data_IF_557032082777
#
_entry.id   IF_557032082777
#
_cell.length_a   1.000
_cell.length_b   1.000
_cell.length_c   1.000
_cell.angle_alpha   90.00
_cell.angle_beta   90.00
_cell.angle_gamma   90.00
#
_symmetry.space_group_name_H-M   'P 1'
#
loop_
_entity.id
_entity.type
_entity.pdbx_description
1 polymer ?
#
# COMPACT_ATOMS: atom_id res chain seq x y z
N UNK A 1 3.34 28.16 -13.56
CA UNK A 1 3.36 27.81 -14.73
C UNK A 1 4.04 26.20 -14.72
N UNK A 2 2.92 25.01 -14.38
CA UNK A 2 3.19 23.66 -14.41
C UNK A 2 3.93 23.51 -15.72
N UNK A 3 5.39 22.51 -15.10
CA UNK A 3 5.89 21.79 -16.38
C UNK A 3 4.90 20.70 -16.81
N UNK A 4 4.03 20.56 -17.71
CA UNK A 4 3.49 19.25 -18.29
C UNK A 4 4.35 18.35 -18.56
N UNK A 5 5.54 17.25 -17.84
CA UNK A 5 6.12 16.27 -18.23
C UNK A 5 5.60 15.49 -19.02
N UNK A 6 6.17 15.26 -20.10
CA UNK A 6 5.91 14.77 -21.41
C UNK A 6 5.02 13.43 -20.94
N UNK A 7 3.41 12.88 -20.94
CA UNK A 7 3.47 11.72 -20.32
C UNK A 7 3.85 10.55 -21.31
N UNK A 8 4.75 9.68 -21.03
CA UNK A 8 5.38 8.61 -21.49
C UNK A 8 4.00 8.05 -22.55
N UNK A 9 4.57 7.77 -23.88
CA UNK A 9 3.26 7.26 -25.09
C UNK A 9 3.16 5.84 -24.80
N UNK A 10 2.30 5.47 -25.28
CA UNK A 10 1.05 4.25 -24.57
C UNK A 10 1.60 3.25 -26.00
N UNK A 11 2.44 2.07 -25.54
CA UNK A 11 3.03 1.26 -26.90
C UNK A 11 2.24 -0.45 -26.55
N UNK A 12 0.78 -0.35 -26.92
CA UNK A 12 -0.16 -1.37 -26.22
C UNK A 12 0.69 -2.78 -26.97
N UNK A 13 1.87 -2.27 -28.29
CA UNK A 13 2.24 -3.73 -28.42
C UNK A 13 3.41 -4.33 -27.12
N UNK A 14 3.53 -3.19 -27.11
CA UNK A 14 5.24 -3.66 -25.77
C UNK A 14 4.31 -3.70 -24.46
N UNK A 15 3.15 -3.22 -24.03
CA UNK A 15 2.37 -3.77 -23.33
C UNK A 15 2.15 -5.37 -23.54
N UNK A 16 1.63 -5.63 -24.51
CA UNK A 16 1.04 -6.93 -25.25
C UNK A 16 2.06 -8.35 -25.21
N UNK A 17 2.98 -7.70 -25.71
CA UNK A 17 4.40 -8.30 -25.48
C UNK A 17 5.08 -8.89 -24.35
N UNK A 18 5.04 -7.61 -23.19
CA UNK A 18 5.62 -7.77 -22.02
C UNK A 18 4.53 -9.10 -21.10
N UNK A 19 3.21 -8.86 -20.85
CA UNK A 19 2.27 -9.44 -20.61
C UNK A 19 2.34 -11.02 -21.07
N UNK A 20 2.65 -11.67 -22.32
CA UNK A 20 2.87 -12.68 -22.63
C UNK A 20 4.23 -13.26 -21.73
N UNK A 21 5.15 -12.73 -21.68
CA UNK A 21 6.18 -12.94 -21.29
C UNK A 21 6.28 -12.95 -19.66
N UNK A 22 5.10 -12.17 -19.24
CA UNK A 22 4.95 -12.59 -17.62
C UNK A 22 3.86 -14.03 -17.55
N UNK A 23 3.20 -13.89 -18.67
CA UNK A 23 2.25 -15.22 -18.23
C UNK A 23 2.71 -16.43 -18.87
N UNK A 24 3.89 -16.51 -19.64
CA UNK A 24 4.60 -17.85 -20.18
C UNK A 24 5.26 -18.07 -18.42
N UNK A 25 5.90 -17.36 -17.71
CA UNK A 25 6.57 -17.37 -16.51
C UNK A 25 5.70 -17.84 -15.58
N UNK A 26 4.83 -17.13 -15.20
CA UNK A 26 4.01 -17.49 -13.98
C UNK A 26 3.33 -18.94 -14.39
N UNK A 27 2.78 -19.61 -15.98
CA UNK A 27 1.94 -20.76 -16.42
C UNK A 27 3.16 -21.60 -15.83
N UNK A 28 4.61 -21.72 -16.29
CA UNK A 28 5.54 -22.74 -15.91
C UNK A 28 5.76 -22.39 -14.21
N UNK A 29 5.78 -21.54 -13.77
CA UNK A 29 5.33 -21.54 -12.20
C UNK A 29 4.67 -22.57 -11.42
N UNK A 30 3.38 -22.07 -11.92
CA UNK A 30 2.58 -22.91 -11.37
C UNK A 30 2.04 -24.32 -12.00
N UNK A 31 2.81 -24.78 -12.90
CA UNK A 31 2.96 -26.22 -13.41
C UNK A 31 3.89 -26.86 -12.54
N UNK A 32 5.27 -26.24 -12.22
CA UNK A 32 6.31 -26.84 -11.34
C UNK A 32 6.00 -26.74 -9.97
N UNK A 33 4.66 -25.86 -9.21
CA UNK A 33 4.41 -26.21 -8.05
C UNK A 33 2.76 -26.81 -8.35
N UNK A 34 2.61 -27.57 -9.12
CA UNK A 34 1.29 -28.07 -9.41
C UNK A 34 -0.44 -27.73 -8.58
N UNK A 35 -0.25 -25.93 -8.85
CA UNK A 35 -1.41 -24.91 -8.44
C UNK A 35 -1.47 -24.73 -10.11
N UNK A 36 -3.04 -24.62 -9.96
CA UNK A 36 -3.97 -23.58 -10.99
C UNK A 36 -3.29 -22.55 -11.51
N UNK A 37 -3.31 -22.45 -12.99
CA UNK A 37 -2.51 -21.45 -13.82
C UNK A 37 -3.86 -20.16 -14.10
N UNK A 38 -3.59 -18.86 -13.47
CA UNK A 38 -4.79 -17.60 -13.52
C UNK A 38 -4.02 -16.64 -14.59
N UNK A 39 -3.15 -17.34 -15.30
CA UNK A 39 -2.05 -16.04 -15.95
C UNK A 39 -3.32 -15.52 -16.95
N UNK A 40 -4.17 -16.04 -17.55
CA UNK A 40 -4.82 -15.75 -18.55
C UNK A 40 -5.73 -14.28 -17.63
N UNK A 41 -5.93 -14.71 -16.85
CA UNK A 41 -6.46 -13.08 -16.45
C UNK A 41 -5.76 -11.26 -16.70
N UNK A 42 -4.36 -11.66 -16.80
CA UNK A 42 -3.26 -10.87 -16.87
C UNK A 42 -3.47 -10.62 -18.47
N UNK A 43 -3.45 -11.84 -19.17
CA UNK A 43 -3.82 -11.55 -20.48
C UNK A 43 -5.15 -11.16 -21.14
N UNK A 44 -6.50 -11.17 -20.13
CA UNK A 44 -7.43 -10.51 -20.50
C UNK A 44 -7.31 -8.45 -20.12
N UNK A 45 -7.01 -8.52 -19.15
CA UNK A 45 -6.90 -6.73 -19.06
C UNK A 45 -6.02 -6.49 -19.85
N UNK A 46 -4.97 -7.05 -20.57
CA UNK A 46 -3.62 -6.25 -22.12
C UNK A 46 -4.82 -6.38 -23.30
N UNK A 47 -5.88 -7.24 -23.25
CA UNK A 47 -6.40 -6.84 -24.33
C UNK A 47 -7.36 -5.63 -24.67
N UNK A 48 -7.86 -5.23 -23.66
CA UNK A 48 -8.30 -3.94 -23.47
C UNK A 48 -7.91 -2.88 -24.26
N UNK A 49 -8.31 -1.62 -25.13
CA UNK A 49 -8.00 -0.61 -25.69
C UNK A 49 -7.81 0.66 -24.41
N UNK A 50 -6.29 0.61 -23.88
CA UNK A 50 -6.36 1.83 -22.96
C UNK A 50 -5.30 2.46 -24.33
N UNK A 51 -5.55 3.92 -23.73
CA UNK A 51 -4.94 5.04 -24.37
C UNK A 51 -3.53 5.38 -23.78
N UNK A 52 -3.45 4.70 -22.29
CA UNK A 52 -2.28 5.92 -21.65
C UNK A 52 -2.34 4.57 -20.11
N UNK A 53 -0.99 4.82 -19.66
CA UNK A 53 -0.87 4.09 -18.60
C UNK A 53 -1.75 4.34 -17.03
N UNK A 54 -1.96 5.75 -17.19
CA UNK A 54 -2.98 6.49 -16.48
C UNK A 54 -4.22 5.92 -16.31
N UNK A 55 -4.64 5.24 -17.73
CA UNK A 55 -6.04 4.42 -17.96
C UNK A 55 -5.62 3.03 -17.38
N UNK A 56 -4.62 2.60 -17.89
CA UNK A 56 -4.56 1.18 -17.63
C UNK A 56 -4.31 1.01 -15.72
N UNK A 57 -4.00 1.55 -15.17
CA UNK A 57 -3.76 2.30 -13.76
C UNK A 57 -4.80 2.31 -13.14
N UNK A 58 -6.22 2.94 -14.16
CA UNK A 58 -7.73 3.25 -13.85
C UNK A 58 -8.51 2.13 -13.72
N UNK A 59 -8.03 0.92 -14.52
CA UNK A 59 -8.72 -0.17 -14.42
C UNK A 59 -8.58 -1.10 -13.68
N UNK A 60 -7.36 -1.04 -12.92
CA UNK A 60 -7.30 -1.61 -11.62
C UNK A 60 -8.25 -1.99 -10.73
N UNK A 61 -8.98 -0.57 -10.41
CA UNK A 61 -9.84 -0.63 -9.49
C UNK A 61 -11.46 -1.45 -9.53
N UNK A 62 -11.36 -1.93 -11.45
CA UNK A 62 -12.89 -2.33 -11.59
C UNK A 62 -12.51 -4.33 -12.58
N UNK A 63 -11.34 -4.38 -12.91
CA UNK A 63 -10.63 -5.33 -13.40
C UNK A 63 -9.89 -6.35 -13.04
N UNK A 64 -8.78 -5.89 -11.96
CA UNK A 64 -8.05 -6.08 -11.50
C UNK A 64 -7.97 -6.85 -10.01
N UNK A 65 -8.07 -8.16 -10.32
CA UNK A 65 -8.10 -9.20 -9.31
C UNK A 65 -6.94 -9.31 -8.20
N UNK A 66 -6.80 -8.86 -7.04
CA UNK A 66 -5.25 -8.72 -6.01
C UNK A 66 -4.37 -9.68 -6.90
N UNK A 67 -4.50 -10.75 -6.70
CA UNK A 67 -3.33 -11.94 -7.36
C UNK A 67 -2.66 -10.89 -8.78
N UNK A 68 -3.41 -10.23 -9.46
CA UNK A 68 -2.76 -9.62 -10.60
C UNK A 68 -1.56 -8.59 -10.70
N UNK A 69 -1.82 -7.54 -9.16
CA UNK A 69 -1.18 -6.62 -8.99
C UNK A 69 0.32 -6.81 -8.70
N UNK A 70 0.73 -8.02 -8.71
CA UNK A 70 2.09 -7.84 -8.65
C UNK A 70 2.60 -7.66 -9.95
N UNK A 71 2.13 -7.88 -10.84
CA UNK A 71 2.56 -8.60 -11.88
C UNK A 71 2.50 -6.98 -12.95
N UNK A 72 1.80 -5.72 -12.40
CA UNK A 72 1.85 -4.37 -13.33
C UNK A 72 3.19 -3.90 -13.00
N UNK A 73 3.53 -3.64 -12.24
CA UNK A 73 4.99 -2.22 -12.28
C UNK A 73 5.84 -3.64 -13.26
N UNK A 74 5.75 -4.57 -12.89
CA UNK A 74 6.89 -5.58 -14.26
C UNK A 74 6.10 -5.36 -14.90
N UNK A 75 4.90 -5.48 -15.63
CA UNK A 75 4.33 -5.11 -16.92
C UNK A 75 4.24 -3.85 -17.52
N UNK A 76 4.31 -2.87 -16.81
CA UNK A 76 4.51 -1.28 -17.12
C UNK A 76 5.99 -1.44 -17.41
N UNK A 77 6.70 -1.64 -16.58
CA UNK A 77 8.57 -1.75 -16.56
C UNK A 77 9.15 -2.06 -17.75
N UNK A 78 8.63 -3.49 -17.89
CA UNK A 78 9.10 -3.94 -19.49
C UNK A 78 8.28 -3.44 -20.48
N UNK A 79 7.77 -2.93 -20.31
CA UNK A 79 7.03 -2.40 -21.89
C UNK A 79 7.39 -0.65 -21.78
N UNK A 80 8.02 -0.31 -21.29
CA UNK A 80 8.45 1.05 -21.34
C UNK A 80 10.47 1.40 -21.05
N UNK A 81 10.76 0.02 -20.80
CA UNK A 81 11.79 -0.12 -20.68
C UNK A 81 12.29 -0.08 -19.26
N UNK A 82 13.75 -0.39 -18.27
CA UNK A 82 14.16 -0.59 -17.29
C UNK A 82 14.04 0.68 -16.49
N UNK A 83 14.74 1.45 -17.47
CA UNK A 83 15.33 2.77 -16.86
C UNK A 83 13.81 3.76 -16.69
N UNK A 84 13.23 3.86 -16.02
CA UNK A 84 12.50 4.91 -15.20
C UNK A 84 13.40 6.38 -14.84
N UNK A 85 12.41 7.04 -14.58
CA UNK A 85 13.14 8.86 -14.09
C UNK A 85 12.37 9.02 -12.80
N UNK A 86 13.50 9.56 -11.64
CA UNK A 86 13.11 9.85 -10.41
C UNK A 86 12.52 11.17 -10.52
N UNK A 87 11.21 11.23 -9.72
CA UNK A 87 10.03 11.97 -9.68
C UNK A 87 10.29 12.47 -8.28
N UNK A 88 10.24 14.10 -7.91
CA UNK A 88 9.31 14.45 -6.95
C UNK A 88 7.99 15.36 -6.38
N UNK A 89 7.60 15.26 -5.94
CA UNK A 89 6.31 15.71 -5.22
C UNK A 89 6.64 16.95 -4.34
N UNK A 90 6.33 17.83 -4.57
CA UNK A 90 6.50 18.36 -3.01
C UNK A 90 5.23 19.13 -2.15
N UNK A 91 5.77 18.58 -0.81
CA UNK A 91 4.17 19.52 -0.23
C UNK A 91 3.42 17.84 -0.29
N UNK A 92 2.30 17.80 0.68
CA UNK A 92 0.62 16.83 0.82
C UNK A 92 0.75 17.01 -0.77
N UNK A 93 0.11 15.81 -1.04
CA UNK A 93 -0.54 15.37 -2.46
C UNK A 93 -1.70 14.02 -1.74
N UNK A 94 -2.38 14.61 -2.66
CA UNK A 94 -4.25 14.23 -2.58
C UNK A 94 -4.53 13.40 -4.26
N UNK A 95 -4.22 12.30 -4.20
CA UNK A 95 -4.19 11.56 -5.41
C UNK A 95 -5.98 11.17 -5.90
N UNK A 96 -7.01 11.91 -6.64
CA UNK A 96 -8.16 11.61 -6.33
C UNK A 96 -8.64 11.08 -7.74
N UNK A 97 -7.72 11.74 -9.10
CA UNK A 97 -7.40 10.97 -9.60
C UNK A 97 -6.58 9.65 -9.88
N UNK A 98 -6.52 8.53 -10.98
CA UNK A 98 -5.49 7.75 -11.01
C UNK A 98 -4.34 8.13 -11.33
N UNK A 99 -3.01 7.85 -11.01
CA UNK A 99 -2.16 8.46 -11.39
C UNK A 99 -0.63 7.17 -11.13
N UNK A 100 0.26 7.42 -12.76
CA UNK A 100 1.20 6.26 -12.94
C UNK A 100 2.15 7.31 -12.68
N UNK A 101 3.19 6.56 -12.64
CA UNK A 101 4.67 6.67 -12.75
C UNK A 101 5.88 5.59 -12.90
N UNK A 102 6.96 5.99 -14.06
CA UNK A 102 7.80 5.12 -14.27
C UNK A 102 8.91 5.66 -13.56
N UNK A 103 9.10 4.99 -12.96
CA UNK A 103 10.59 5.22 -12.06
C UNK A 103 10.30 5.43 -10.38
N UNK A 104 11.34 5.63 -9.72
CA UNK A 104 11.40 6.29 -8.13
C UNK A 104 10.39 7.33 -7.83
N UNK A 105 9.34 7.34 -7.25
CA UNK A 105 8.39 8.54 -6.48
C UNK A 105 8.73 9.06 -5.11
N UNK A 106 9.60 10.31 -5.13
CA UNK A 106 9.47 11.11 -3.72
C UNK A 106 8.26 11.65 -3.27
N UNK A 107 7.45 11.84 -2.10
CA UNK A 107 6.82 12.73 -1.90
C UNK A 107 6.89 13.76 -0.13
N UNK A 108 7.11 14.64 -0.55
CA UNK A 108 7.72 15.68 0.60
C UNK A 108 6.81 15.65 1.46
N UNK A 109 5.67 15.55 1.63
CA UNK A 109 4.44 15.50 2.74
C UNK A 109 3.59 14.31 2.79
N UNK A 110 2.76 14.53 2.93
CA UNK A 110 1.65 13.37 3.36
C UNK A 110 1.04 12.78 1.66
N UNK A 111 1.00 11.79 1.72
CA UNK A 111 0.29 11.06 0.52
C UNK A 111 -1.23 10.39 0.66
N UNK A 112 -1.98 10.96 0.33
CA UNK A 112 -3.38 10.65 0.44
C UNK A 112 -3.83 10.14 -1.10
N UNK A 113 -4.34 8.76 -1.24
CA UNK A 113 -4.49 8.23 -2.63
C UNK A 113 -6.05 8.09 -2.32
N UNK A 114 -6.63 8.12 -3.44
CA UNK A 114 -8.44 7.97 -3.40
C UNK A 114 -8.57 7.55 -4.46
N UNK A 115 -7.21 7.32 -5.60
CA UNK A 115 -7.67 6.75 -6.97
C UNK A 115 -6.28 5.65 -7.14
N UNK A 116 -6.46 4.79 -8.05
CA UNK A 116 -5.42 3.83 -8.19
C UNK A 116 -4.16 4.82 -8.67
N UNK A 117 -2.90 4.22 -8.02
CA UNK A 117 -1.69 4.77 -8.09
C UNK A 117 -0.57 3.22 -8.53
N UNK A 118 -0.02 4.04 -9.22
CA UNK A 118 1.46 2.53 -9.71
C UNK A 118 2.58 3.24 -10.07
N UNK A 119 3.40 3.28 -9.16
CA UNK A 119 4.54 3.39 -9.26
C UNK A 119 5.62 2.28 -9.73
N UNK A 120 6.33 2.07 -11.23
CA UNK A 120 7.27 1.09 -10.97
C UNK A 120 8.63 0.68 -10.29
N UNK A 121 9.35 2.12 -9.95
CA UNK A 121 10.02 2.02 -9.18
C UNK A 121 9.75 1.54 -7.45
N UNK A 122 10.56 2.46 -6.79
CA UNK A 122 10.14 2.73 -5.09
C UNK A 122 9.70 3.85 -4.98
N UNK A 123 8.74 3.97 -3.67
CA UNK A 123 7.91 5.15 -3.13
C UNK A 123 8.36 5.90 -2.19
N UNK A 124 9.16 6.92 -1.95
CA UNK A 124 9.68 7.28 -0.39
C UNK A 124 8.45 8.72 -0.63
N UNK A 125 7.33 8.56 0.60
CA UNK A 125 6.56 9.91 1.24
C UNK A 125 6.65 10.26 2.62
N UNK A 126 7.59 11.31 2.99
CA UNK A 126 8.00 11.61 4.02
C UNK A 126 7.59 12.19 4.86
N UNK A 127 5.98 12.21 4.86
CA UNK A 127 4.80 11.98 6.04
C UNK A 127 4.39 10.49 5.77
N UNK A 128 3.00 10.63 5.84
CA UNK A 128 2.32 9.36 5.68
C UNK A 128 1.84 9.34 4.56
N UNK A 129 1.77 7.97 3.85
CA UNK A 129 0.97 7.30 3.07
C UNK A 129 -0.61 6.52 3.43
N UNK A 130 -1.55 7.31 2.98
CA UNK A 130 -2.98 6.39 3.05
C UNK A 130 -3.12 6.13 2.12
N UNK A 131 -3.83 5.15 1.81
CA UNK A 131 -5.53 5.14 0.63
C UNK A 131 -6.40 5.26 1.58
N UNK A 132 -7.80 5.55 0.94
CA UNK A 132 -8.86 5.67 1.04
C UNK A 132 -9.84 5.82 0.30
N UNK A 133 -10.64 4.49 1.56
CA UNK A 133 -11.62 3.97 0.64
C UNK A 133 -11.36 2.31 0.10
N UNK A 134 -12.52 1.40 -0.64
CA UNK A 134 -12.46 0.08 -0.99
C UNK A 134 -12.00 0.38 -2.36
N UNK A 135 -12.03 1.11 -3.22
CA UNK A 135 -12.04 1.17 -4.30
C UNK A 135 -10.24 1.67 -4.91
N UNK A 136 -9.45 2.18 -3.59
CA UNK A 136 -7.95 2.63 -3.27
C UNK A 136 -7.09 1.52 -3.93
N UNK A 137 -6.48 1.49 -4.86
CA UNK A 137 -5.70 0.47 -4.93
C UNK A 137 -3.89 1.27 -5.62
N UNK A 138 -3.09 0.93 -4.39
CA UNK A 138 -1.72 1.57 -4.45
C UNK A 138 -0.69 -0.23 -4.97
N UNK A 139 -0.41 0.54 -5.96
CA UNK A 139 1.23 -0.85 -6.30
C UNK A 139 2.63 -0.31 -6.75
N UNK A 140 3.37 -1.05 -6.11
CA UNK A 140 4.23 -0.21 -6.01
C UNK A 140 5.99 -1.40 -6.13
N UNK A 141 6.27 -1.08 -7.64
CA UNK A 141 7.49 -2.53 -7.84
C UNK A 141 8.73 -2.00 -7.17
N UNK A 142 8.78 -1.45 -6.18
CA UNK A 142 10.30 -0.94 -5.01
C UNK A 142 9.31 -1.89 -3.72
N UNK A 143 10.22 -0.88 -3.12
CA UNK A 143 10.12 -0.64 -1.63
C UNK A 143 9.18 0.75 -1.45
N UNK A 144 8.81 0.65 -0.03
CA UNK A 144 8.03 1.86 0.30
C UNK A 144 8.50 2.15 1.85
N UNK A 145 9.02 3.51 1.76
CA UNK A 145 9.57 4.30 3.17
C UNK A 145 8.60 5.32 3.66
N UNK A 146 8.09 5.49 4.36
CA UNK A 146 6.77 6.45 5.20
C UNK A 146 7.22 6.94 6.51
N UNK A 147 6.90 7.66 7.36
CA UNK A 147 6.09 7.81 8.92
C UNK A 147 5.47 6.62 9.01
N UNK A 148 4.04 7.12 8.27
CA UNK A 148 2.82 5.52 8.66
C UNK A 148 2.45 5.38 6.96
N UNK A 149 1.78 3.93 7.29
CA UNK A 149 1.45 3.64 6.25
C UNK A 149 0.08 3.05 7.03
N UNK A 150 -1.32 3.42 6.26
CA UNK A 150 -2.31 3.37 6.32
C UNK A 150 -2.94 3.03 4.92
N UNK A 151 -3.96 1.97 5.10
CA UNK A 151 -4.72 1.06 4.07
C UNK A 151 -6.28 0.12 4.11
N UNK A 152 -6.92 1.07 3.50
CA UNK A 152 -8.39 0.28 3.58
C UNK A 152 -8.31 -0.58 2.21
N UNK A 153 -7.89 -0.16 1.35
CA UNK A 153 -7.93 -0.81 -0.38
C UNK A 153 -6.75 -2.06 -0.66
N UNK A 154 -6.79 -2.26 -1.56
CA UNK A 154 -5.59 -3.09 -2.15
C UNK A 154 -4.16 -2.59 -2.20
N UNK A 155 -3.10 -3.01 -1.39
CA UNK A 155 -1.60 -2.22 -1.59
C UNK A 155 -0.95 -3.36 -1.96
N UNK A 156 -0.01 -3.36 -2.68
CA UNK A 156 0.70 -4.50 -3.26
C UNK A 156 2.07 -3.58 -3.42
N UNK A 157 3.00 -4.21 -2.46
CA UNK A 157 4.53 -3.38 -2.33
C UNK A 157 5.79 -4.41 -3.09
N UNK A 158 6.10 -4.26 -3.85
CA UNK A 158 6.92 -5.66 -4.46
C UNK A 158 8.28 -5.89 -3.53
N UNK A 159 8.78 -4.37 -3.11
CA UNK A 159 9.95 -4.14 -2.16
C UNK A 159 9.29 -4.54 -0.26
N UNK A 160 10.34 -3.70 0.09
CA UNK A 160 10.08 -3.79 1.70
C UNK A 160 9.18 -2.46 2.19
N UNK A 161 8.38 -2.34 3.51
CA UNK A 161 7.85 -1.18 3.60
C UNK A 161 8.66 -1.00 5.08
N UNK A 162 8.87 0.13 4.98
CA UNK A 162 10.02 0.73 6.29
C UNK A 162 8.73 1.95 6.83
N UNK A 163 8.27 1.69 8.31
CA UNK A 163 7.70 2.95 8.76
C UNK A 163 7.85 2.54 9.99
N UNK A 164 7.25 3.88 11.04
CA UNK A 164 6.64 3.65 12.12
C UNK A 164 5.52 3.17 13.16
N UNK A 165 4.34 3.11 12.06
CA UNK A 165 3.06 2.26 12.05
C UNK A 165 3.36 1.90 10.52
N UNK A 166 1.91 0.76 10.79
CA UNK A 166 1.40 -0.15 9.53
C UNK A 166 0.13 -0.59 10.00
N UNK A 167 -0.83 -0.16 9.48
CA UNK A 167 -2.43 -0.10 10.35
C UNK A 167 -3.24 -0.36 8.96
N UNK A 168 -3.32 -2.07 8.59
CA UNK A 168 -4.62 -2.39 7.26
C UNK A 168 -5.79 -2.26 8.23
N UNK A 169 -6.85 -1.27 7.62
CA UNK A 169 -7.81 -1.97 8.28
C UNK A 169 -9.51 -2.19 7.30
N UNK A 170 -10.42 -3.02 7.75
CA UNK A 170 -11.42 -3.43 7.22
C UNK A 170 -10.98 -4.80 6.14
N UNK A 171 -12.27 -5.49 6.08
CA UNK A 171 -11.94 -7.02 5.58
C UNK A 171 -12.20 -7.56 4.16
N UNK A 172 -11.95 -6.62 3.47
CA UNK A 172 -12.21 -6.86 1.62
C UNK A 172 -10.87 -6.59 1.57
N UNK A 173 -9.54 -5.92 1.49
CA UNK A 173 -8.56 -6.11 0.59
C UNK A 173 -7.51 -6.51 1.06
N UNK A 174 -6.31 -6.27 0.72
CA UNK A 174 -4.93 -7.11 1.48
C UNK A 174 -3.71 -6.24 1.33
N UNK A 175 -2.74 -5.88 2.29
CA UNK A 175 -1.94 -5.12 2.44
C UNK A 175 -0.61 -6.56 1.75
N UNK A 176 0.42 -6.70 0.40
CA UNK A 176 1.10 -7.44 0.60
C UNK A 176 2.01 -7.02 0.15
N UNK A 177 3.58 -7.38 1.28
CA UNK A 177 4.49 -6.51 0.78
C UNK A 177 5.65 -7.70 1.31
N UNK A 178 6.98 -7.75 0.30
CA UNK A 178 8.14 -8.55 0.54
C UNK A 178 8.45 -8.97 2.30
N UNK A 179 8.30 -7.98 3.21
CA UNK A 179 8.63 -7.61 4.74
C UNK A 179 7.70 -6.32 5.25
N UNK A 180 7.35 -6.01 5.91
CA UNK A 180 7.08 -4.87 6.92
C UNK A 180 8.13 -4.87 8.11
N UNK A 181 8.79 -3.90 7.90
CA UNK A 181 9.31 -3.30 9.37
C UNK A 181 8.93 -2.34 10.00
N UNK A 182 8.27 -2.22 10.91
CA UNK A 182 7.95 -1.15 11.78
C UNK A 182 7.92 -1.37 13.06
N UNK A 183 7.54 0.25 14.10
CA UNK A 183 7.11 -0.45 15.68
C UNK A 183 6.25 -1.05 16.02
N UNK A 184 5.23 -0.32 15.02
CA UNK A 184 3.52 -1.16 15.54
C UNK A 184 3.36 -1.80 13.85
N UNK A 185 2.46 -2.80 14.36
CA UNK A 185 1.34 -3.66 12.58
C UNK A 185 0.37 -4.14 13.28
N UNK A 186 -0.83 -3.31 12.65
CA UNK A 186 -2.38 -3.80 12.93
C UNK A 186 -2.93 -4.09 11.70
N UNK A 187 -3.50 -5.31 12.10
CA UNK A 187 -4.20 -6.36 11.07
C UNK A 187 -5.56 -6.04 11.49
N UNK A 188 -6.23 -5.38 11.55
CA UNK A 188 -7.94 -4.71 12.15
C UNK A 188 -8.55 -5.08 11.11
N UNK A 189 -9.18 -6.44 10.80
CA UNK A 189 -9.41 -7.05 9.71
C UNK A 189 -9.05 -7.32 8.22
N UNK A 190 -8.13 -6.88 8.53
CA UNK A 190 -7.06 -5.93 6.86
C UNK A 190 -6.07 -7.33 6.70
N UNK A 191 -5.89 -8.74 6.01
CA UNK A 191 -5.44 -9.44 5.80
C UNK A 191 -3.75 -8.48 5.46
N UNK A 192 -2.54 -9.40 6.17
CA UNK A 192 -1.51 -9.01 5.58
C UNK A 192 -0.82 -10.02 5.37
N UNK A 193 -0.36 -10.06 4.11
CA UNK A 193 0.82 -10.58 3.23
C UNK A 193 2.21 -10.30 3.26
N UNK A 194 3.15 -10.65 4.17
CA UNK A 194 4.38 -10.03 4.01
C UNK A 194 4.96 -10.84 5.43
N UNK A 195 6.50 -11.00 5.62
CA UNK A 195 7.02 -11.29 6.86
C UNK A 195 7.38 -10.01 7.53
N UNK A 196 6.45 -9.87 9.03
CA UNK A 196 6.55 -8.86 9.57
C UNK A 196 7.39 -9.01 10.70
N UNK A 197 8.51 -7.62 10.76
CA UNK A 197 9.30 -7.67 11.91
C UNK A 197 9.17 -6.35 12.53
N UNK A 198 7.90 -6.52 13.12
CA UNK A 198 7.33 -5.32 14.07
C UNK A 198 7.80 -5.54 16.09
N UNK A 199 8.15 -4.14 16.24
CA UNK A 199 8.19 -4.41 18.13
C UNK A 199 6.74 -4.61 18.62
N UNK A 200 5.74 -4.36 18.11
CA UNK A 200 4.54 -4.78 18.70
C UNK A 200 3.91 -4.99 17.11
N UNK A 201 3.13 -6.43 16.82
CA UNK A 201 2.30 -6.80 15.57
C UNK A 201 0.84 -7.62 16.22
N UNK A 202 0.32 -7.14 16.04
CA UNK A 202 -1.25 -7.65 16.57
C UNK A 202 -1.42 -8.60 14.90
N UNK A 203 -1.79 -9.98 14.51
CA UNK A 203 -2.61 -10.27 13.53
C UNK A 203 -3.70 -10.40 13.61
N UNK A 204 -5.06 -10.70 12.31
CA UNK A 204 -5.75 -10.68 12.41
C UNK A 204 -6.71 -11.63 13.65
N UNK A 205 -5.92 -12.60 13.96
CA UNK A 205 -6.02 -13.43 15.62
C UNK A 205 -6.68 -12.59 16.20
N UNK A 206 -5.43 -12.05 16.82
CA UNK A 206 -4.73 -11.29 18.08
C UNK A 206 -5.64 -9.78 18.55
N UNK A 207 -5.82 -9.37 17.17
CA UNK A 207 -6.59 -7.80 17.07
C UNK A 207 -7.78 -7.69 17.50
N UNK A 208 -8.70 -8.46 17.00
CA UNK A 208 -10.30 -9.06 16.89
C UNK A 208 -10.60 -7.21 17.05
N UNK A 209 -10.81 -6.51 16.19
CA UNK A 209 -10.89 -5.32 15.85
C UNK A 209 -10.78 -4.60 17.43
N UNK A 210 -9.59 -4.65 18.09
CA UNK A 210 -9.30 -3.78 19.21
C UNK A 210 -9.74 -4.87 20.73
N UNK A 211 -10.65 -5.93 20.75
CA UNK A 211 -11.24 -6.53 22.02
C UNK A 211 -10.59 -7.89 22.18
N UNK A 212 -9.34 -8.13 21.23
CA UNK A 212 -8.27 -8.96 21.65
C UNK A 212 -7.63 -9.13 22.93
N UNK A 213 -7.75 -10.04 23.68
CA UNK A 213 -6.80 -10.44 25.21
C UNK A 213 -5.83 -9.69 24.81
N UNK A 214 -5.39 -8.56 25.47
CA UNK A 214 -4.65 -7.86 26.61
C UNK A 214 -4.29 -6.75 25.27
N UNK A 215 -4.76 -6.13 24.41
CA UNK A 215 -4.63 -5.75 22.90
C UNK A 215 -4.96 -4.06 23.43
N UNK A 216 -5.63 -3.84 24.11
CA UNK A 216 -6.03 -2.55 24.84
C UNK A 216 -4.56 -1.87 25.84
N UNK A 217 -4.33 -3.38 26.52
CA UNK A 217 -3.05 -3.01 27.51
C UNK A 217 -2.25 -2.85 26.68
N UNK A 218 -1.89 -3.86 25.98
CA UNK A 218 -0.45 -3.38 25.00
C UNK A 218 -0.39 -2.27 24.38
N UNK A 219 -1.82 -1.99 23.62
CA UNK A 219 -1.84 -0.55 23.08
C UNK A 219 -1.37 0.65 23.97
N UNK A 220 -1.90 0.17 24.96
CA UNK A 220 -1.78 1.59 26.01
C UNK A 220 -0.13 2.22 26.06
N UNK A 221 0.00 0.81 26.71
CA UNK A 221 1.82 0.67 27.09
C UNK A 221 2.63 1.34 25.84
N UNK A 222 1.77 1.29 24.73
CA UNK A 222 3.37 1.55 23.55
C UNK A 222 2.50 3.02 23.16
N UNK A 223 1.39 3.66 23.13
CA UNK A 223 1.13 4.78 22.42
C UNK A 223 0.54 5.53 23.33
N UNK A 224 0.70 6.90 23.77
CA UNK A 224 0.20 7.71 23.90
C UNK A 224 -1.36 7.78 24.04
N UNK A 225 -1.94 8.69 24.93
CA UNK A 225 -3.32 8.30 25.58
C UNK A 225 -4.16 9.06 24.33
N UNK A 226 -3.17 10.22 23.99
CA UNK A 226 -4.67 10.67 22.86
C UNK A 226 -4.83 10.55 22.01
N UNK A 227 -4.24 8.85 21.47
CA UNK A 227 -5.17 7.81 20.29
C UNK A 227 -6.24 7.17 21.30
N UNK A 228 -6.23 6.84 22.32
CA UNK A 228 -7.54 6.83 22.42
C UNK A 228 -8.78 7.27 23.08
N UNK A 229 -10.11 7.10 22.37
CA UNK A 229 -11.10 7.47 22.32
C UNK A 229 -12.76 6.61 22.64
N UNK A 230 -13.47 7.06 23.52
CA UNK A 230 -14.46 6.35 23.68
C UNK A 230 -15.33 6.75 22.36
N UNK A 231 -15.99 5.38 22.13
CA UNK A 231 -16.62 5.33 21.24
C UNK A 231 -18.46 5.75 21.70
N UNK A 232 -18.90 6.30 20.97
CA UNK A 232 -20.13 7.00 20.97
C UNK A 232 -21.13 5.89 20.95
N UNK A 233 -21.14 5.28 20.45
CA UNK A 233 -21.41 3.63 20.10
C UNK A 233 -21.28 2.66 21.29
N UNK A 234 -20.36 2.77 21.68
CA UNK A 234 -20.55 1.76 23.21
C UNK A 234 -21.30 2.58 24.07
N UNK A 235 -22.09 0.72 25.01
CA UNK A 235 -22.95 1.59 26.44
C UNK A 235 -21.98 1.65 27.40
N UNK A 236 -20.59 1.26 27.61
CA UNK A 236 -20.11 1.59 29.05
C UNK A 236 -19.14 2.85 28.85
N UNK A 237 -18.73 3.33 27.47
CA UNK A 237 -17.79 4.83 27.37
C UNK A 237 -16.68 4.60 27.68
N UNK A 238 -16.05 2.95 27.33
CA UNK A 238 -14.90 3.14 27.41
C UNK A 238 -13.74 3.53 26.28
N UNK A 239 -12.89 4.16 26.49
CA UNK A 239 -11.86 4.07 25.39
C UNK A 239 -10.73 3.74 25.42
N UNK A 240 -11.32 3.55 23.79
CA UNK A 240 -10.46 1.97 23.20
C UNK A 240 -9.60 2.62 22.09
N UNK A 241 -8.34 1.87 21.77
CA UNK A 241 -7.93 2.21 20.45
C UNK A 241 -8.41 2.86 19.19
N UNK A 242 -8.22 4.29 18.79
CA UNK A 242 -8.63 5.01 17.82
C UNK A 242 -8.02 5.14 16.36
N UNK A 243 -8.31 4.38 15.58
CA UNK A 243 -7.22 4.46 14.60
C UNK A 243 -6.94 5.87 13.74
N UNK A 244 -8.19 6.44 13.78
CA UNK A 244 -8.66 7.58 13.16
C UNK A 244 -7.85 8.81 14.05
N UNK A 245 -7.92 8.75 15.53
CA UNK A 245 -7.30 9.57 16.65
C UNK A 245 -5.47 9.42 15.81
N UNK A 246 -4.98 8.38 16.05
CA UNK A 246 -3.63 7.60 15.51
C UNK A 246 -3.10 8.80 14.10
N UNK A 247 -3.97 8.43 13.26
CA UNK A 247 -3.41 8.66 11.88
C UNK A 247 -4.05 10.77 12.25
N UNK A 248 -5.41 11.19 12.34
CA UNK A 248 -4.98 12.75 12.55
C UNK A 248 -3.31 13.30 13.53
N UNK A 249 -3.34 12.48 14.67
CA UNK A 249 -1.59 12.98 15.89
C UNK A 249 -0.65 12.88 14.37
N UNK A 250 -0.93 11.63 13.82
CA UNK A 250 0.66 11.51 12.99
C UNK A 250 0.64 12.14 11.90
N UNK A 251 -0.84 12.87 10.99
CA UNK A 251 -0.64 13.73 10.32
C UNK A 251 -0.32 15.52 10.70
N UNK A 252 -0.53 15.54 12.03
CA UNK A 252 -0.41 16.58 13.33
C UNK A 252 1.54 16.89 13.10
N UNK A 253 1.70 16.10 12.76
CA UNK A 253 3.20 15.83 13.32
C UNK A 253 3.98 15.57 14.87
N UNK A 254 2.60 15.12 15.39
CA UNK A 254 2.95 14.88 16.66
C UNK A 254 3.41 13.31 17.04
N UNK A 255 4.25 12.96 18.44
CA UNK A 255 4.50 11.78 18.49
C UNK A 255 3.41 10.95 19.11
N UNK A 256 3.57 9.57 18.62
CA UNK A 256 1.95 8.51 18.95
C UNK A 256 2.79 7.51 19.80
N UNK A 257 4.30 7.64 20.14
CA UNK A 257 4.65 6.56 20.69
C UNK A 257 5.32 7.30 22.32
N UNK A 258 4.98 6.70 23.48
CA UNK A 258 5.61 6.91 24.80
C UNK A 258 6.54 7.17 24.53
N UNK A 259 7.46 7.99 25.46
CA UNK A 259 8.84 7.86 25.43
C UNK A 259 9.78 7.64 25.76
N UNK A 260 9.77 6.50 26.56
CA UNK A 260 10.15 5.37 27.45
C UNK A 260 9.99 4.31 26.54
N UNK A 261 9.54 4.06 25.15
CA UNK A 261 9.37 3.36 24.15
C UNK A 261 10.17 3.32 23.36
N UNK A 262 11.00 4.49 23.11
CA UNK A 262 12.02 4.64 21.71
C UNK A 262 12.72 3.33 21.88
N UNK A 263 13.00 2.54 21.06
CA UNK A 263 14.29 1.83 20.44
C UNK A 263 15.19 2.95 19.95
N UNK A 264 15.95 3.42 20.63
CA UNK A 264 17.30 4.29 20.66
C UNK A 264 18.13 3.72 19.28
N UNK A 265 18.44 4.55 18.10
CA UNK A 265 18.71 4.23 16.57
C UNK A 265 19.67 3.24 17.08
N UNK A 266 19.38 2.22 16.23
CA UNK A 266 19.80 0.67 15.53
C UNK A 266 20.97 1.10 14.24
#
# INVERSE_FOLDING_TARGET
>A
MSEVASEATFDAAAVRRAAATICAGQAAACEAAGIPDDSHRLARLVRSDFGSYRELAAALRHECHPDLLPSIPRLCAAALGDTGTARTLSGDQQLADPFFHHGDLVVEGDLDVEAPLVVTGSLTVRGLLADCGPDSVVVVGGGVTARGVFTDGDMCVLGDIEAEVVHGYYNDHTLQARRIRARLVVEDEHATIATVEAGLHFDLDDYQQGYGDGVQERLRALLVDDVFTADEDEEDGKEMFDHAALLARMRAGLPVFRADTDPGPR
#
